data_IF_686609167494
#
_entry.id   IF_686609167494
#
_cell.length_a   1.000
_cell.length_b   1.000
_cell.length_c   1.000
_cell.angle_alpha   90.00
_cell.angle_beta   90.00
_cell.angle_gamma   90.00
#
_symmetry.space_group_name_H-M   'P 1'
#
loop_
_entity.id
_entity.type
_entity.pdbx_description
1 polymer ?
#
# COMPACT_ATOMS: atom_id res chain seq x y z
N UNK A 1 20.09 5.62 -20.77
CA UNK A 1 18.58 5.32 -20.35
C UNK A 1 17.81 5.58 -18.58
N UNK A 2 16.85 5.42 -18.98
CA UNK A 2 16.18 6.21 -17.67
C UNK A 2 16.68 5.31 -16.26
N UNK A 3 16.65 4.07 -16.22
CA UNK A 3 17.39 3.10 -15.65
C UNK A 3 18.90 3.89 -15.49
N UNK A 4 19.69 4.08 -16.23
CA UNK A 4 20.89 5.05 -15.39
C UNK A 4 20.84 6.06 -15.31
N UNK A 5 19.86 6.83 -15.29
CA UNK A 5 19.39 7.82 -14.78
C UNK A 5 19.54 7.74 -13.09
N UNK A 6 18.17 6.76 -12.75
CA UNK A 6 17.90 6.28 -11.35
C UNK A 6 19.64 5.98 -10.32
N UNK A 7 20.16 5.14 -11.34
CA UNK A 7 21.49 4.46 -10.70
C UNK A 7 21.91 5.63 -10.25
N UNK A 8 22.18 6.62 -10.82
CA UNK A 8 23.05 8.04 -10.43
C UNK A 8 22.51 8.65 -9.71
N UNK A 9 21.26 8.72 -9.69
CA UNK A 9 20.26 9.26 -8.39
C UNK A 9 20.68 8.76 -7.05
N UNK A 10 20.63 7.27 -6.98
CA UNK A 10 20.99 5.98 -6.04
C UNK A 10 22.16 6.27 -5.63
N UNK A 11 23.06 6.03 -6.45
CA UNK A 11 24.47 6.40 -6.30
C UNK A 11 25.05 7.35 -5.45
N UNK A 12 24.45 9.18 -5.86
CA UNK A 12 24.26 10.24 -4.85
C UNK A 12 23.74 10.27 -3.51
N UNK A 13 22.91 9.27 -3.41
CA UNK A 13 22.05 9.38 -2.13
C UNK A 13 22.87 8.30 -1.34
N UNK A 14 23.50 7.13 -1.84
CA UNK A 14 24.28 6.44 -1.05
C UNK A 14 25.80 7.59 -0.93
N UNK A 15 26.07 8.14 -1.05
CA UNK A 15 27.36 9.22 -1.29
C UNK A 15 27.07 10.05 0.87
N UNK A 16 25.73 9.86 0.51
CA UNK A 16 25.24 10.84 1.66
C UNK A 16 24.51 10.20 3.18
N UNK A 17 24.20 9.08 2.64
CA UNK A 17 23.07 8.43 3.46
C UNK A 17 23.41 7.07 3.32
N UNK A 18 23.97 6.72 4.65
CA UNK A 18 24.34 5.13 5.07
C UNK A 18 22.73 4.01 5.12
N UNK A 19 21.91 4.60 5.63
CA UNK A 19 20.82 3.55 5.87
C UNK A 19 20.13 2.62 4.73
N UNK A 20 19.49 2.47 4.79
CA UNK A 20 18.54 1.29 3.61
C UNK A 20 18.04 2.50 2.93
N UNK A 21 17.91 2.34 1.43
CA UNK A 21 16.98 2.83 0.29
C UNK A 21 15.95 1.96 -0.11
N UNK A 22 15.30 2.39 -0.65
CA UNK A 22 14.31 2.16 -1.96
C UNK A 22 13.52 3.43 -2.98
N UNK A 23 12.97 2.62 -3.69
CA UNK A 23 12.59 3.09 -4.91
C UNK A 23 10.60 3.22 -4.58
N UNK A 24 9.88 4.24 -4.41
CA UNK A 24 8.35 3.69 -4.41
C UNK A 24 8.07 3.38 -5.94
N UNK A 25 7.84 2.43 -6.21
CA UNK A 25 7.42 2.17 -7.48
C UNK A 25 5.69 1.74 -7.56
N UNK A 26 5.02 2.34 -8.39
CA UNK A 26 3.57 1.94 -8.27
C UNK A 26 3.49 0.88 -8.91
N UNK A 27 2.20 0.49 -8.23
CA UNK A 27 1.91 -1.23 -8.63
C UNK A 27 2.13 -1.80 -9.39
N UNK A 28 1.56 -0.75 -11.07
CA UNK A 28 1.52 -1.45 -12.16
C UNK A 28 3.01 -1.34 -12.81
N UNK A 29 4.14 -0.98 -12.00
CA UNK A 29 5.30 -1.15 -12.73
C UNK A 29 6.66 -1.25 -11.76
N UNK A 30 6.07 -1.92 -10.70
CA UNK A 30 7.20 -3.02 -9.93
C UNK A 30 7.92 -3.97 -10.48
N UNK A 31 7.52 -4.71 -11.48
CA UNK A 31 8.36 -5.56 -11.95
C UNK A 31 8.90 -4.84 -13.35
N UNK A 32 8.60 -3.80 -13.69
CA UNK A 32 9.34 -3.19 -15.32
C UNK A 32 10.70 -2.69 -14.21
N UNK A 33 10.76 -2.24 -12.78
CA UNK A 33 12.35 -1.66 -12.31
C UNK A 33 13.14 -2.52 -12.34
N UNK A 34 14.24 -1.68 -13.35
CA UNK A 34 15.50 -3.07 -13.48
C UNK A 34 16.49 -2.27 -12.87
N UNK A 35 16.64 -1.72 -11.28
CA UNK A 35 17.60 -1.18 -10.45
C UNK A 35 17.70 -1.28 -9.02
N UNK A 36 16.78 -2.50 -8.49
CA UNK A 36 16.24 -3.31 -7.48
C UNK A 36 17.48 -3.44 -6.84
N UNK A 37 18.80 -4.00 -7.91
CA UNK A 37 19.89 -4.55 -7.11
C UNK A 37 20.73 -3.60 -6.56
N UNK A 38 20.71 -2.09 -7.02
CA UNK A 38 21.31 -0.62 -6.11
C UNK A 38 20.85 -0.32 -5.09
N UNK A 39 19.57 -0.80 -4.76
CA UNK A 39 19.00 -1.10 -3.48
C UNK A 39 18.60 -1.95 -2.58
N UNK A 40 17.94 -1.52 -0.95
CA UNK A 40 17.72 -2.35 0.31
C UNK A 40 16.85 -2.92 0.02
N UNK A 41 15.27 -2.22 -0.85
CA UNK A 41 14.30 -3.00 -0.45
C UNK A 41 13.63 -2.18 -1.68
N UNK A 42 12.29 -3.12 -2.16
CA UNK A 42 11.86 -3.09 -2.97
C UNK A 42 10.16 -2.12 -2.67
N UNK A 43 10.28 -0.71 -2.81
CA UNK A 43 9.47 -0.10 -2.58
C UNK A 43 8.22 -0.39 -3.65
N UNK A 44 6.31 -0.30 -2.73
CA UNK A 44 5.82 -0.13 -3.70
C UNK A 44 4.26 0.75 -3.37
N UNK A 45 4.00 1.95 -4.13
CA UNK A 45 2.76 2.30 -4.05
C UNK A 45 1.57 1.76 -4.41
N UNK A 46 0.68 0.69 -3.16
CA UNK A 46 0.15 -0.58 -3.83
C UNK A 46 -1.80 -0.48 -3.67
N UNK A 47 -1.29 0.74 -4.49
CA UNK A 47 -3.00 1.05 -5.29
C UNK A 47 -3.47 -0.14 -5.85
N UNK A 48 -3.78 -1.48 -5.57
CA UNK A 48 -4.16 -2.44 -6.55
C UNK A 48 -5.56 -2.64 -6.71
N UNK A 49 -6.52 -2.35 -7.46
CA UNK A 49 -7.75 -2.58 -7.98
C UNK A 49 -7.93 -3.79 -7.70
N UNK A 50 -8.92 -4.29 -6.89
CA UNK A 50 -9.03 -5.39 -5.68
C UNK A 50 -10.52 -5.97 -5.99
N UNK A 51 -11.45 -5.12 -6.39
CA UNK A 51 -12.68 -5.49 -6.67
C UNK A 51 -13.05 -4.94 -8.17
N UNK A 52 -14.86 -5.23 -8.49
CA UNK A 52 -15.61 -4.43 -9.70
C UNK A 52 -16.48 -3.42 -9.42
N UNK A 53 -16.54 -2.35 -10.25
CA UNK A 53 -18.03 -1.25 -9.33
C UNK A 53 -18.80 -2.02 -9.39
N UNK A 54 -19.48 -1.35 -8.48
CA UNK A 54 -21.27 -1.59 -7.39
C UNK A 54 -21.08 -3.64 -6.97
N UNK A 55 -19.90 -3.87 -6.87
CA UNK A 55 -19.61 -5.16 -5.59
C UNK A 55 -19.77 -4.57 -4.44
N UNK A 56 -20.11 -5.53 -3.55
CA UNK A 56 -19.84 -5.05 -2.15
C UNK A 56 -18.77 -6.82 -1.67
N UNK A 57 -17.58 -6.14 -1.65
CA UNK A 57 -16.78 -7.56 -1.36
C UNK A 57 -16.29 -7.56 0.55
N UNK A 58 -16.43 -8.58 0.56
CA UNK A 58 -15.85 -9.32 1.97
C UNK A 58 -14.87 -8.86 2.25
N UNK A 59 -14.56 -9.33 3.15
CA UNK A 59 -12.78 -9.63 3.72
C UNK A 59 -12.64 -10.67 3.36
N UNK A 60 -12.98 -11.84 3.23
CA UNK A 60 -12.37 -12.99 2.29
C UNK A 60 -12.03 -12.42 0.89
N UNK A 61 -12.96 -12.19 0.05
CA UNK A 61 -13.35 -11.90 -1.13
C UNK A 61 -11.85 -10.74 -1.58
N UNK A 62 -11.78 -9.73 -0.64
CA UNK A 62 -10.88 -9.33 -1.00
C UNK A 62 -9.59 -9.62 -0.41
N UNK A 63 -8.90 -10.91 0.23
CA UNK A 63 -7.91 -11.30 0.70
C UNK A 63 -7.50 -12.42 -0.32
N UNK A 64 -8.74 -12.81 -0.68
CA UNK A 64 -8.33 -13.79 -1.96
C UNK A 64 -8.39 -13.03 -3.40
N UNK A 65 -8.65 -11.69 -3.80
CA UNK A 65 -8.07 -10.67 -4.78
C UNK A 65 -6.85 -10.50 -4.63
N UNK A 66 -6.36 -9.92 -3.01
CA UNK A 66 -4.70 -9.67 -2.95
C UNK A 66 -3.71 -11.14 -3.30
N UNK A 67 -4.36 -12.49 -3.97
CA UNK A 67 -3.44 -13.44 -4.12
C UNK A 67 -2.74 -13.07 -5.37
N UNK A 68 -3.51 -12.82 -5.71
CA UNK A 68 -2.53 -11.98 -7.60
C UNK A 68 -1.73 -10.98 -7.78
N UNK A 69 -1.47 -10.15 -6.64
CA UNK A 69 -0.75 -8.87 -6.54
C UNK A 69 1.06 -9.34 -5.30
N UNK A 70 0.13 -10.61 -4.64
CA UNK A 70 1.05 -11.30 -3.75
C UNK A 70 1.97 -12.08 -4.67
N UNK A 71 1.43 -12.99 -5.25
CA UNK A 71 1.98 -13.34 -6.29
C UNK A 71 3.04 -12.84 -6.98
N UNK A 72 2.69 -12.05 -7.69
CA UNK A 72 3.38 -10.91 -8.45
C UNK A 72 4.63 -10.34 -7.61
N UNK A 73 4.21 -10.11 -6.52
CA UNK A 73 5.48 -9.36 -5.79
C UNK A 73 6.63 -10.45 -4.97
N UNK A 74 5.98 -11.03 -4.56
CA UNK A 74 6.47 -12.50 -4.33
C UNK A 74 7.55 -13.24 -5.55
N UNK A 75 7.46 -13.01 -6.60
CA UNK A 75 7.97 -13.13 -7.68
C UNK A 75 9.44 -12.13 -7.97
N UNK A 76 8.85 -10.75 -7.54
CA UNK A 76 9.80 -9.73 -7.31
C UNK A 76 10.95 -10.10 -6.85
N UNK A 77 10.47 -9.90 -5.53
CA UNK A 77 11.13 -10.20 -3.95
C UNK A 77 12.17 -11.03 -4.63
N UNK A 78 11.83 -12.07 -5.19
CA UNK A 78 12.79 -13.62 -5.27
C UNK A 78 13.82 -13.47 -6.35
N UNK A 79 13.23 -12.96 -7.70
CA UNK A 79 14.02 -12.15 -8.48
C UNK A 79 15.23 -11.68 -8.26
N UNK A 80 15.22 -10.55 -7.03
CA UNK A 80 16.05 -9.85 -6.97
C UNK A 80 16.25 -9.86 -5.59
N UNK A 81 16.31 -10.96 -4.76
CA UNK A 81 16.71 -11.28 -3.30
C UNK A 81 16.95 -10.18 -2.27
N UNK A 82 15.51 -9.09 -2.57
CA UNK A 82 15.30 -8.11 -1.64
C UNK A 82 13.94 -8.73 -1.05
N UNK A 83 13.82 -8.23 -0.25
CA UNK A 83 12.19 -7.62 1.43
C UNK A 83 11.03 -6.56 0.22
N UNK A 84 10.17 -6.76 0.47
CA UNK A 84 9.03 -5.91 -0.28
C UNK A 84 8.42 -4.71 0.83
N UNK A 85 8.56 -3.91 0.92
CA UNK A 85 7.61 -2.96 1.55
C UNK A 85 6.70 -1.90 0.78
N UNK A 86 5.49 -2.40 1.23
CA UNK A 86 4.29 -1.05 0.53
C UNK A 86 4.73 0.62 1.41
N UNK A 87 5.10 1.56 0.38
CA UNK A 87 5.85 2.99 0.53
C UNK A 87 4.44 3.58 0.72
N UNK A 88 3.63 3.06 -0.14
CA UNK A 88 1.74 3.97 0.37
C UNK A 88 1.12 2.36 -0.61
N UNK A 89 -0.25 2.73 0.95
CA UNK A 89 -1.45 1.63 0.54
C UNK A 89 -2.36 2.41 1.34
N UNK A 90 -3.48 2.67 0.93
CA UNK A 90 -4.46 3.52 1.35
C UNK A 90 -6.11 2.82 0.60
N UNK A 91 -6.82 3.19 1.25
CA UNK A 91 -8.33 3.46 1.02
C UNK A 91 -9.34 4.49 1.08
N UNK A 92 -9.45 4.98 0.01
CA UNK A 92 -10.87 6.19 0.33
C UNK A 92 -12.15 5.74 0.96
N UNK A 93 -12.94 6.59 2.06
CA UNK A 93 -13.77 5.99 2.66
C UNK A 93 -15.30 6.12 1.64
N UNK A 94 -14.94 5.52 0.80
CA UNK A 94 -16.00 5.52 -0.40
C UNK A 94 -16.41 3.88 -0.38
N UNK A 95 -17.76 4.13 -1.32
CA UNK A 95 -18.28 2.81 -1.56
C UNK A 95 -17.43 1.53 -2.60
N UNK A 96 -16.97 2.31 -3.65
CA UNK A 96 -15.80 1.64 -4.38
C UNK A 96 -14.12 1.56 -4.47
N UNK A 97 -13.65 1.82 -2.83
CA UNK A 97 -12.77 2.01 -2.27
C UNK A 97 -11.78 0.88 -2.55
N UNK A 98 -11.86 -0.49 -2.88
CA UNK A 98 -10.89 -1.23 -3.30
C UNK A 98 -11.19 -1.65 -4.87
N UNK A 99 -11.99 -0.30 -5.51
CA UNK A 99 -12.35 -0.51 -7.30
C UNK A 99 -11.14 0.14 -7.96
N UNK A 100 -11.33 1.52 -7.17
CA UNK A 100 -9.94 2.60 -7.65
C UNK A 100 -9.63 2.88 -6.04
N UNK A 101 -8.64 2.25 -5.46
CA UNK A 101 -7.83 2.77 -4.28
C UNK A 101 -6.99 3.82 -4.70
N UNK A 102 -6.38 4.59 -5.62
CA UNK A 102 -5.72 5.68 -6.10
C UNK A 102 -6.54 6.91 -6.12
N UNK A 103 -7.88 6.63 -6.02
CA UNK A 103 -8.48 8.18 -6.50
C UNK A 103 -10.06 8.56 -5.25
N UNK A 104 -10.24 9.33 -5.22
CA UNK A 104 -11.39 10.27 -4.60
C UNK A 104 -12.34 10.47 -5.40
N UNK A 105 -13.37 9.77 -5.16
CA UNK A 105 -14.66 10.03 -6.53
C UNK A 105 -15.30 11.00 -6.07
N UNK A 106 -15.41 12.19 -6.57
CA UNK A 106 -16.76 13.35 -6.02
C UNK A 106 -17.95 12.54 -6.20
N UNK A 107 -18.47 13.06 -5.35
CA UNK A 107 -20.05 12.66 -5.18
C UNK A 107 -20.63 11.35 -4.96
N UNK A 108 -19.56 9.99 -4.93
CA UNK A 108 -19.69 9.21 -4.04
C UNK A 108 -20.10 8.78 -2.38
N UNK A 109 -20.70 8.06 -2.68
CA UNK A 109 -21.11 8.03 -0.85
C UNK A 109 -19.90 7.85 -0.27
N UNK A 110 -19.88 8.20 1.06
CA UNK A 110 -19.43 7.48 2.07
C UNK A 110 -19.30 5.77 2.67
N UNK A 111 -18.96 5.17 2.53
CA UNK A 111 -19.00 4.07 3.13
C UNK A 111 -17.11 3.59 4.05
N UNK A 112 -17.57 3.55 4.98
CA UNK A 112 -16.57 3.40 6.23
C UNK A 112 -16.29 1.83 6.05
N UNK A 113 -17.26 1.07 6.10
CA UNK A 113 -17.28 -0.56 6.22
C UNK A 113 -16.64 -1.55 4.78
N UNK A 114 -16.58 -0.23 3.86
CA UNK A 114 -15.62 -0.59 2.08
C UNK A 114 -14.56 -0.24 2.69
N UNK A 115 -14.13 0.95 3.41
CA UNK A 115 -12.94 1.16 4.06
C UNK A 115 -12.34 0.01 4.91
N UNK A 116 -12.72 0.13 6.01
CA UNK A 116 -12.64 -0.97 6.69
C UNK A 116 -12.15 -2.65 6.41
N UNK A 117 -13.33 -2.84 5.80
CA UNK A 117 -13.29 -4.40 5.19
C UNK A 117 -11.87 -4.61 4.33
N UNK A 118 -11.03 -3.57 3.28
CA UNK A 118 -10.01 -3.31 2.52
C UNK A 118 -8.74 -3.33 3.81
N UNK A 119 -8.92 -2.55 4.80
CA UNK A 119 -7.91 -2.05 5.35
C UNK A 119 -7.55 -3.96 6.15
N UNK A 120 -8.30 -4.43 6.58
CA UNK A 120 -8.49 -5.52 7.27
C UNK A 120 -8.33 -6.72 6.68
N UNK A 121 -8.12 -7.00 4.85
CA UNK A 121 -7.75 -7.92 3.77
C UNK A 121 -6.43 -7.89 3.43
N UNK A 122 -6.08 -6.11 3.83
CA UNK A 122 -4.66 -6.11 3.54
C UNK A 122 -3.89 -6.45 4.44
N UNK A 123 -4.09 -6.45 6.19
CA UNK A 123 -3.20 -7.25 7.07
C UNK A 123 -3.64 -8.65 7.05
N UNK A 124 -4.25 -8.68 6.72
CA UNK A 124 -4.32 -10.59 7.00
C UNK A 124 -3.63 -11.60 5.42
N UNK A 125 -4.01 -10.20 4.38
CA UNK A 125 -3.14 -11.20 2.79
C UNK A 125 -1.43 -10.87 3.15
N UNK A 126 -1.23 -10.34 4.28
CA UNK A 126 0.47 -10.35 4.40
C UNK A 126 1.17 -10.44 5.70
N UNK A 127 0.32 -10.95 6.69
CA UNK A 127 0.52 -11.22 8.38
C UNK A 127 1.51 -12.34 7.90
N UNK A 128 1.79 -13.51 7.04
CA UNK A 128 2.15 -14.45 7.08
C UNK A 128 3.56 -14.72 6.13
N UNK A 129 3.58 -13.24 5.38
CA UNK A 129 4.78 -13.07 4.41
C UNK A 129 6.11 -12.79 5.59
N UNK A 130 6.94 -13.76 4.91
CA UNK A 130 8.43 -13.62 5.37
C UNK A 130 9.62 -12.63 4.67
N UNK A 131 8.68 -12.29 3.50
CA UNK A 131 9.57 -10.99 2.18
C UNK A 131 8.77 -9.82 2.64
N UNK A 132 7.77 -9.77 3.19
CA UNK A 132 7.28 -8.54 3.77
C UNK A 132 7.39 -8.09 4.90
N UNK A 133 8.32 -6.16 4.27
CA UNK A 133 8.76 -5.69 6.01
C UNK A 133 7.50 -4.88 6.67
N UNK A 134 6.27 -4.44 6.05
CA UNK A 134 5.40 -3.53 6.33
C UNK A 134 4.95 -2.74 5.36
N UNK A 135 3.88 -2.09 6.01
CA UNK A 135 3.01 -1.44 4.96
C UNK A 135 2.66 0.42 5.67
N UNK A 136 3.09 1.43 4.84
CA UNK A 136 2.68 3.04 5.47
C UNK A 136 1.50 3.05 4.91
N UNK A 137 0.55 3.62 6.01
CA UNK A 137 -0.55 3.63 5.16
C UNK A 137 -0.72 5.10 4.50
N UNK A 138 -1.29 5.73 3.68
CA UNK A 138 -2.06 6.83 2.89
C UNK A 138 -3.34 6.90 3.58
N UNK A 139 -3.62 8.12 4.40
CA UNK A 139 -2.90 9.10 4.90
C UNK A 139 -3.16 8.84 6.72
N UNK A 140 -2.33 9.55 7.79
CA UNK A 140 -2.69 9.99 8.74
C UNK A 140 -2.30 11.78 8.61
N UNK A 141 -3.53 12.32 9.21
CA UNK A 141 -3.56 13.83 8.94
C UNK A 141 -2.79 14.21 10.66
N UNK A 142 -1.62 14.90 10.67
CA UNK A 142 -1.54 15.57 12.23
C UNK A 142 -2.06 16.68 12.88
N UNK A 143 -3.28 17.28 11.57
CA UNK A 143 -4.13 18.41 12.25
C UNK A 143 -5.76 17.83 11.46
N UNK A 144 -6.42 17.32 11.81
CA UNK A 144 -7.82 16.98 11.41
C UNK A 144 -8.61 18.22 11.12
N UNK A 145 -8.26 19.64 12.01
CA UNK A 145 -9.09 20.65 11.82
C UNK A 145 -9.11 21.64 10.63
N UNK A 146 -8.24 21.41 9.38
CA UNK A 146 -7.89 22.20 8.21
C UNK A 146 -9.30 22.06 6.87
N UNK A 147 -10.81 22.31 7.63
CA UNK A 147 -11.56 22.63 6.96
C UNK A 147 -12.01 21.36 5.94
N UNK A 148 -11.21 20.20 5.63
CA UNK A 148 -11.33 19.49 4.45
C UNK A 148 -12.48 18.88 4.46
N UNK A 149 -13.17 17.98 3.70
CA UNK A 149 -13.90 17.04 3.72
C UNK A 149 -13.63 15.38 3.95
N UNK A 150 -13.01 15.47 5.23
CA UNK A 150 -12.48 14.14 5.41
C UNK A 150 -13.10 13.06 5.62
N UNK A 151 -14.58 13.33 5.49
CA UNK A 151 -15.76 12.31 5.41
C UNK A 151 -15.10 10.85 4.24
N UNK A 152 -14.84 11.66 3.23
CA UNK A 152 -14.65 10.58 1.98
C UNK A 152 -13.33 10.35 1.57
N UNK A 153 -12.47 11.10 2.37
CA UNK A 153 -10.98 10.70 2.28
C UNK A 153 -9.91 9.67 2.51
N UNK A 154 -9.10 9.31 2.26
CA UNK A 154 -8.15 8.22 3.08
C UNK A 154 -8.12 8.00 3.84
N UNK A 155 -7.95 9.21 5.36
CA UNK A 155 -7.59 8.85 6.52
C UNK A 155 -8.50 7.83 7.54
N UNK A 156 -8.09 7.22 7.97
CA UNK A 156 -9.30 6.24 9.18
C UNK A 156 -9.08 6.89 10.72
N UNK A 157 -9.01 8.21 10.72
CA UNK A 157 -9.33 8.96 11.78
C UNK A 157 -10.65 8.38 12.28
N UNK A 158 -10.55 8.62 13.16
CA UNK A 158 -12.22 8.74 13.88
C UNK A 158 -13.45 7.74 12.88
N UNK A 159 -12.40 7.22 12.21
CA UNK A 159 -13.59 5.96 11.34
C UNK A 159 -13.39 4.77 11.91
N UNK A 160 -14.04 3.91 11.34
CA UNK A 160 -14.09 2.24 11.85
C UNK A 160 -12.57 1.53 11.47
N UNK A 161 -12.06 1.88 10.32
CA UNK A 161 -10.77 1.59 9.89
C UNK A 161 -9.49 2.06 10.69
N UNK A 162 -10.11 3.02 11.97
CA UNK A 162 -8.79 3.51 13.06
C UNK A 162 -8.59 1.54 13.94
N UNK A 163 -9.48 1.46 13.98
CA UNK A 163 -9.36 0.15 14.80
C UNK A 163 -9.02 -0.90 14.42
N UNK A 164 -8.71 -1.36 13.34
CA UNK A 164 -8.33 -2.19 12.70
C UNK A 164 -6.98 -1.51 12.26
N UNK A 165 -6.20 -0.78 12.17
CA UNK A 165 -5.04 0.13 11.75
C UNK A 165 -4.26 -0.02 13.55
N UNK A 166 -4.66 0.10 14.08
CA UNK A 166 -4.31 0.10 15.64
C UNK A 166 -4.58 -1.46 16.10
N UNK A 167 -5.32 -2.45 15.83
CA UNK A 167 -5.11 -3.86 16.08
C UNK A 167 -3.93 -4.25 15.09
N UNK A 168 -4.14 -4.04 13.62
CA UNK A 168 -2.74 -4.66 12.37
C UNK A 168 -1.74 -4.33 13.07
N UNK A 169 -1.19 -3.16 13.66
CA UNK A 169 0.09 -2.81 13.80
C UNK A 169 0.60 -3.48 15.59
N UNK A 170 -0.48 -3.75 15.80
CA UNK A 170 -0.09 -4.47 17.68
C UNK A 170 -0.12 -6.13 17.34
N UNK A 171 0.41 -6.86 16.20
CA UNK A 171 0.76 -8.10 15.87
C UNK A 171 2.16 -8.16 16.43
N UNK A 172 2.39 -8.62 17.41
CA UNK A 172 3.71 -9.42 17.94
C UNK A 172 4.66 -9.60 17.67
N UNK A 173 5.96 -8.96 16.83
CA UNK A 173 6.91 -9.46 16.50
C UNK A 173 7.42 -10.57 17.12
N UNK A 174 7.60 -11.62 16.66
CA UNK A 174 8.38 -12.75 17.66
C UNK A 174 9.63 -12.30 18.14
#
# INVERSE_FOLDING_TARGET
TETDAFRKVIEGARSTFDGPLTYAANWDEVDQVQFWDDLDLIGVDAYYPLSSPGQKPSVDDLVAAWQTPLTALKATSDKWGKPVVMTEIGYPTQADAAVRPYEVVPGEPEDQEAQATAYEAAFRAFADQDWFQGMSWWSWRGDPGDGENLSIDYTPQDKKAESILASGQGGSRP
#
